data_IF_823761820511
#
_entry.id   IF_823761820511
#
_cell.length_a   1.000
_cell.length_b   1.000
_cell.length_c   1.000
_cell.angle_alpha   90.00
_cell.angle_beta   90.00
_cell.angle_gamma   90.00
#
_symmetry.space_group_name_H-M   'P 1'
#
loop_
_entity.id
_entity.type
_entity.pdbx_description
1 polymer ?
#
# COMPACT_ATOMS: atom_id res chain seq x y z
N UNK A 1 -49.31 -5.40 -19.81
CA UNK A 1 -48.14 -5.89 -18.80
C UNK A 1 -47.56 -4.72 -17.85
N UNK A 2 -48.61 -3.76 -17.11
CA UNK A 2 -48.06 -3.04 -16.21
C UNK A 2 -48.82 -4.23 -14.67
N UNK A 3 -49.79 -5.15 -14.84
CA UNK A 3 -50.69 -5.25 -14.04
C UNK A 3 -50.13 -7.00 -13.71
N UNK A 4 -49.35 -7.39 -14.18
CA UNK A 4 -48.47 -8.71 -14.04
C UNK A 4 -47.41 -8.64 -12.87
N UNK A 5 -46.82 -7.42 -13.15
CA UNK A 5 -45.40 -7.28 -12.58
C UNK A 5 -46.19 -6.45 -11.07
N UNK A 6 -46.88 -6.10 -10.44
CA UNK A 6 -47.31 -5.69 -9.61
C UNK A 6 -48.08 -6.94 -9.15
N UNK A 7 -48.22 -7.96 -9.26
CA UNK A 7 -48.96 -9.12 -8.69
C UNK A 7 -47.33 -9.96 -8.44
N UNK A 8 -46.40 -9.81 -9.09
CA UNK A 8 -45.18 -10.55 -9.14
C UNK A 8 -44.69 -9.80 -7.33
N UNK A 9 -44.22 -8.45 -7.52
CA UNK A 9 -43.64 -7.83 -6.10
C UNK A 9 -44.44 -7.71 -4.85
N UNK A 10 -45.91 -7.93 -5.26
CA UNK A 10 -46.57 -8.42 -3.66
C UNK A 10 -46.85 -9.62 -3.44
N UNK A 11 -46.52 -10.23 -4.23
CA UNK A 11 -45.89 -11.81 -3.39
C UNK A 11 -44.93 -12.51 -3.05
N UNK A 12 -43.73 -11.42 -3.58
CA UNK A 12 -42.42 -11.93 -3.27
C UNK A 12 -42.80 -11.49 -1.52
N UNK A 13 -42.91 -10.27 -1.12
CA UNK A 13 -42.86 -9.47 0.18
C UNK A 13 -44.11 -10.21 0.79
N UNK A 14 -45.39 -11.12 0.50
CA UNK A 14 -46.17 -11.82 1.02
C UNK A 14 -45.31 -13.10 1.97
N UNK A 15 -43.82 -13.61 0.88
CA UNK A 15 -43.10 -14.99 1.86
C UNK A 15 -42.20 -14.33 2.34
N UNK A 16 -41.32 -13.28 2.15
CA UNK A 16 -40.61 -12.65 3.16
C UNK A 16 -41.26 -11.94 4.49
N UNK A 17 -42.40 -11.88 4.58
CA UNK A 17 -43.02 -11.81 6.53
C UNK A 17 -43.40 -13.44 6.60
N UNK A 18 -43.55 -14.25 6.18
CA UNK A 18 -43.86 -15.32 6.68
C UNK A 18 -42.62 -16.03 7.13
N UNK A 19 -41.05 -16.27 6.53
CA UNK A 19 -40.33 -16.42 6.72
C UNK A 19 -39.64 -15.69 8.44
N UNK A 20 -40.33 -14.39 8.48
CA UNK A 20 -39.73 -13.64 9.47
C UNK A 20 -40.72 -14.20 10.87
N UNK A 21 -42.01 -14.41 10.89
CA UNK A 21 -42.66 -14.96 11.72
C UNK A 21 -42.26 -16.43 11.88
N UNK A 22 -41.87 -17.33 11.32
CA UNK A 22 -41.69 -18.53 11.59
C UNK A 22 -40.45 -18.90 12.11
N UNK A 23 -39.61 -17.75 12.26
CA UNK A 23 -38.44 -18.06 13.83
C UNK A 23 -38.49 -17.41 15.09
N UNK A 24 -39.35 -16.23 15.52
CA UNK A 24 -40.28 -16.00 16.39
C UNK A 24 -40.86 -16.96 17.25
N UNK A 25 -41.73 -18.26 16.54
CA UNK A 25 -41.88 -18.82 17.11
C UNK A 25 -41.57 -19.99 18.01
N UNK A 26 -40.38 -20.45 17.49
CA UNK A 26 -39.25 -21.70 17.95
C UNK A 26 -38.59 -21.14 19.32
N UNK A 27 -39.01 -20.21 20.12
CA UNK A 27 -38.00 -19.30 21.32
C UNK A 27 -39.14 -19.73 22.22
N UNK A 28 -40.47 -19.48 22.18
CA UNK A 28 -41.51 -19.51 22.84
C UNK A 28 -42.28 -20.91 23.32
N UNK A 29 -41.74 -22.28 23.61
CA UNK A 29 -42.60 -23.21 24.25
C UNK A 29 -42.11 -24.69 24.74
N UNK A 30 -41.43 -24.21 26.34
CA UNK A 30 -41.46 -24.88 27.03
C UNK A 30 -40.69 -24.86 28.66
N UNK A 31 -40.96 -24.60 29.41
CA UNK A 31 -41.96 -25.46 31.01
C UNK A 31 -42.77 -24.82 31.09
N UNK A 32 -44.19 -25.42 31.30
CA UNK A 32 -45.28 -25.58 32.36
C UNK A 32 -45.96 -26.20 32.74
N UNK A 33 -46.43 -27.64 33.00
CA UNK A 33 -47.29 -27.29 33.68
C UNK A 33 -47.57 -29.49 34.15
N UNK A 34 -47.81 -29.76 35.37
CA UNK A 34 -47.77 -31.17 35.60
C UNK A 34 -47.55 -31.23 37.31
N UNK A 35 -48.43 -30.62 38.14
CA UNK A 35 -49.13 -31.27 39.82
C UNK A 35 -49.16 -32.67 39.77
N UNK A 36 -48.56 -33.53 40.60
CA UNK A 36 -49.81 -34.49 41.75
C UNK A 36 -48.91 -34.60 42.90
N UNK A 37 -49.66 -34.34 44.07
CA UNK A 37 -49.53 -34.98 45.27
C UNK A 37 -49.61 -36.68 45.15
N UNK A 38 -48.83 -37.34 45.86
CA UNK A 38 -49.24 -38.24 46.74
C UNK A 38 -48.33 -38.69 48.12
N UNK A 39 -49.55 -38.89 48.90
CA UNK A 39 -48.46 -39.13 50.00
C UNK A 39 -48.15 -40.76 50.06
N UNK A 40 -47.05 -41.29 50.89
CA UNK A 40 -47.42 -41.92 52.45
C UNK A 40 -45.92 -42.73 52.60
N UNK A 41 -45.61 -42.62 54.01
CA UNK A 41 -44.74 -43.59 54.55
C UNK A 41 -43.45 -43.42 54.75
N UNK A 42 -42.72 -43.58 55.44
CA UNK A 42 -42.61 -43.70 56.92
C UNK A 42 -41.65 -44.60 57.62
N UNK A 43 -40.99 -44.30 58.44
CA UNK A 43 -40.08 -45.02 59.09
C UNK A 43 -38.26 -44.87 59.15
N UNK A 44 -37.72 -43.69 59.98
CA UNK A 44 -36.57 -44.23 60.70
C UNK A 44 -34.87 -43.94 59.87
N UNK A 45 -34.30 -42.75 60.25
CA UNK A 45 -33.68 -42.52 61.47
C UNK A 45 -32.31 -42.64 61.62
N UNK A 46 -31.88 -42.02 62.39
CA UNK A 46 -30.40 -41.97 62.21
C UNK A 46 -30.12 -41.31 61.20
N UNK A 47 -28.92 -40.29 61.14
CA UNK A 47 -28.02 -40.31 62.07
C UNK A 47 -27.64 -38.53 61.85
N UNK A 48 -27.96 -37.44 63.36
CA UNK A 48 -27.35 -36.13 63.22
C UNK A 48 -25.51 -36.25 63.73
N UNK A 49 -24.85 -35.86 63.18
CA UNK A 49 -23.75 -35.36 63.34
C UNK A 49 -22.67 -35.35 61.65
N UNK A 50 -22.31 -34.18 60.74
CA UNK A 50 -21.62 -34.33 59.72
C UNK A 50 -21.99 -32.72 59.25
N UNK A 51 -22.87 -31.65 59.52
CA UNK A 51 -23.39 -30.77 58.37
C UNK A 51 -22.43 -29.37 58.97
N UNK A 52 -21.05 -29.10 58.93
CA UNK A 52 -20.59 -28.54 59.11
C UNK A 52 -19.36 -28.19 58.32
N UNK A 53 -19.10 -29.07 57.90
CA UNK A 53 -17.57 -29.39 56.78
C UNK A 53 -18.00 -29.26 55.59
N UNK A 54 -19.28 -29.05 54.95
CA UNK A 54 -19.71 -29.66 53.14
C UNK A 54 -19.85 -28.05 52.86
N UNK A 55 -20.69 -27.41 53.28
CA UNK A 55 -20.57 -26.14 53.20
C UNK A 55 -20.03 -25.44 52.70
N UNK A 56 -18.87 -25.09 53.24
CA UNK A 56 -17.84 -24.36 52.96
C UNK A 56 -16.88 -24.28 51.77
N UNK A 57 -17.09 -25.86 51.03
CA UNK A 57 -16.26 -26.31 49.89
C UNK A 57 -16.77 -26.05 48.47
N UNK A 58 -18.15 -26.01 48.75
CA UNK A 58 -19.09 -25.52 47.44
C UNK A 58 -19.20 -24.05 47.31
N UNK A 59 -18.78 -23.29 48.09
CA UNK A 59 -19.13 -21.95 48.19
C UNK A 59 -17.42 -21.12 47.54
N UNK A 60 -16.74 -22.36 47.93
CA UNK A 60 -15.12 -21.66 47.44
C UNK A 60 -14.83 -22.17 46.54
N UNK A 61 -15.57 -22.98 45.45
CA UNK A 61 -15.25 -23.73 43.95
C UNK A 61 -16.25 -22.62 43.37
N UNK A 62 -17.47 -21.87 43.60
CA UNK A 62 -17.99 -20.69 42.85
C UNK A 62 -17.55 -19.80 42.77
N UNK A 63 -16.55 -19.42 43.66
CA UNK A 63 -15.73 -18.18 43.93
C UNK A 63 -14.75 -18.07 43.25
N UNK A 64 -13.91 -19.37 42.93
CA UNK A 64 -12.56 -19.59 42.42
C UNK A 64 -12.82 -19.49 40.65
N UNK A 65 -13.87 -19.82 40.24
CA UNK A 65 -14.66 -19.37 39.21
C UNK A 65 -15.03 -18.12 38.42
N UNK A 66 -15.00 -17.42 39.69
CA UNK A 66 -15.43 -15.88 39.34
C UNK A 66 -14.62 -15.11 39.53
N UNK A 67 -13.19 -15.38 39.86
CA UNK A 67 -12.16 -14.32 39.50
C UNK A 67 -11.18 -14.08 38.33
N UNK A 68 -11.85 -14.80 37.67
CA UNK A 68 -11.56 -14.20 35.71
C UNK A 68 -12.77 -13.59 35.13
N UNK A 69 -13.41 -12.63 36.31
CA UNK A 69 -13.89 -11.67 35.07
C UNK A 69 -12.75 -10.81 34.54
N UNK A 70 -12.15 -11.20 33.70
CA UNK A 70 -11.31 -10.80 32.93
C UNK A 70 -12.15 -10.06 32.26
N UNK A 71 -11.65 -8.53 32.24
CA UNK A 71 -12.38 -7.33 31.56
C UNK A 71 -13.04 -7.74 29.97
N UNK A 72 -14.25 -7.51 29.74
CA UNK A 72 -13.89 -8.19 27.97
C UNK A 72 -13.32 -7.34 27.15
N UNK A 73 -13.25 -6.03 27.27
CA UNK A 73 -12.33 -5.31 26.78
C UNK A 73 -10.25 -5.65 26.81
N UNK A 74 -9.84 -7.01 27.67
CA UNK A 74 -8.66 -6.95 27.35
C UNK A 74 -8.80 -8.51 27.00
N UNK A 75 -9.94 -9.07 26.70
CA UNK A 75 -10.16 -10.17 26.05
C UNK A 75 -10.19 -10.38 24.32
N UNK A 76 -10.76 -9.21 24.31
CA UNK A 76 -11.23 -8.39 22.55
C UNK A 76 -9.79 -8.00 22.11
N UNK A 77 -9.07 -7.51 22.85
CA UNK A 77 -7.22 -6.84 23.26
C UNK A 77 -6.87 -7.96 22.70
N UNK A 78 -6.42 -9.08 23.32
CA UNK A 78 -5.50 -10.58 23.11
C UNK A 78 -6.16 -10.90 22.20
N UNK A 79 -7.53 -10.68 21.88
CA UNK A 79 -7.94 -11.91 20.58
C UNK A 79 -7.27 -11.18 18.78
N UNK A 80 -8.03 -9.45 19.21
CA UNK A 80 -7.03 -8.75 17.97
C UNK A 80 -5.87 -8.37 17.78
N UNK A 81 -4.86 -8.36 19.26
CA UNK A 81 -3.41 -8.47 18.84
C UNK A 81 -3.10 -10.40 18.29
N UNK A 82 -3.23 -11.42 18.75
CA UNK A 82 -3.73 -12.47 18.24
C UNK A 82 -3.53 -12.69 16.69
N UNK A 83 -4.63 -11.93 15.87
CA UNK A 83 -4.89 -12.08 14.59
C UNK A 83 -3.64 -11.00 13.82
N UNK A 84 -3.12 -9.68 14.87
CA UNK A 84 -1.79 -9.52 13.98
C UNK A 84 -0.65 -9.74 14.29
N UNK A 85 -0.47 -11.15 15.37
CA UNK A 85 0.90 -11.16 15.78
C UNK A 85 1.46 -12.33 14.35
N UNK A 86 1.04 -12.82 13.29
CA UNK A 86 1.59 -13.45 12.96
C UNK A 86 2.46 -12.47 12.06
N UNK A 87 1.71 -11.79 11.63
CA UNK A 87 2.55 -10.07 10.38
C UNK A 87 3.55 -9.49 11.10
N UNK A 88 3.14 -9.49 12.77
CA UNK A 88 4.17 -8.51 13.22
C UNK A 88 5.43 -9.97 13.19
N UNK A 89 5.33 -11.10 13.95
CA UNK A 89 6.94 -12.11 14.10
C UNK A 89 7.57 -12.17 12.45
N UNK A 90 6.65 -11.81 11.37
CA UNK A 90 6.64 -12.06 9.91
C UNK A 90 8.07 -10.96 10.04
N UNK A 91 6.90 -9.26 10.20
CA UNK A 91 7.83 -8.45 10.20
C UNK A 91 9.18 -8.27 11.18
N UNK A 92 9.22 -8.65 11.82
CA UNK A 92 10.42 -8.87 12.93
C UNK A 92 11.71 -9.74 11.86
N UNK A 93 11.02 -10.54 11.79
CA UNK A 93 11.90 -11.77 11.19
C UNK A 93 13.01 -11.83 9.80
N UNK A 94 11.20 -11.49 9.25
CA UNK A 94 12.12 -11.10 7.65
C UNK A 94 12.29 -9.35 7.39
N UNK A 95 12.00 -8.62 7.91
CA UNK A 95 12.65 -7.28 7.59
C UNK A 95 13.01 -6.44 8.85
N UNK A 96 12.41 -6.22 10.17
CA UNK A 96 13.42 -5.71 11.40
C UNK A 96 14.95 -6.23 11.29
N UNK A 97 14.56 -7.61 11.90
CA UNK A 97 16.28 -8.51 11.77
C UNK A 97 17.09 -7.86 10.74
N UNK A 98 16.97 -7.90 9.37
CA UNK A 98 18.26 -7.88 8.33
C UNK A 98 18.31 -6.44 8.38
N UNK A 99 17.05 -5.63 8.61
CA UNK A 99 17.82 -4.17 8.61
C UNK A 99 18.73 -4.09 9.56
N UNK A 100 18.43 -3.97 10.93
CA UNK A 100 19.29 -3.71 12.05
C UNK A 100 20.68 -4.68 11.45
N UNK A 101 20.59 -5.81 11.15
CA UNK A 101 21.75 -6.24 11.17
C UNK A 101 22.79 -5.64 10.11
N UNK A 102 21.92 -5.21 9.06
CA UNK A 102 22.70 -4.33 8.18
C UNK A 102 23.23 -2.77 8.39
N UNK A 103 22.56 -2.37 9.75
CA UNK A 103 23.42 -1.62 10.22
C UNK A 103 24.40 -1.72 10.88
N UNK A 104 24.61 -2.79 11.15
CA UNK A 104 25.53 -3.48 12.15
C UNK A 104 26.81 -3.70 11.16
N UNK A 105 26.67 -4.73 10.13
CA UNK A 105 27.44 -4.55 8.94
C UNK A 105 28.04 -2.94 8.64
N UNK A 106 27.27 -1.66 8.15
CA UNK A 106 27.50 -0.92 7.60
C UNK A 106 29.23 -0.22 9.04
N UNK A 107 29.60 -0.79 9.95
CA UNK A 107 30.34 -0.23 10.98
C UNK A 107 31.17 -1.04 11.01
N UNK A 108 31.60 -2.24 10.19
CA UNK A 108 32.40 -3.44 10.80
C UNK A 108 32.89 -4.14 9.23
N UNK A 109 34.08 -4.19 9.23
CA UNK A 109 34.61 -4.83 7.90
C UNK A 109 33.99 -6.26 8.14
N UNK A 110 33.20 -6.99 6.94
CA UNK A 110 32.97 -7.94 6.94
C UNK A 110 33.89 -8.98 5.71
N UNK A 111 34.39 -9.84 5.99
CA UNK A 111 35.08 -11.06 5.15
C UNK A 111 34.86 -12.16 5.46
N UNK A 112 34.19 -13.03 4.37
CA UNK A 112 33.51 -14.44 4.54
C UNK A 112 34.74 -15.13 4.06
N UNK A 113 35.10 -15.35 4.79
CA UNK A 113 36.17 -16.92 4.70
C UNK A 113 35.88 -18.20 4.80
N UNK A 114 36.13 -19.42 4.56
CA UNK A 114 35.64 -20.49 4.59
C UNK A 114 35.10 -21.10 6.33
N UNK A 115 36.17 -21.06 6.63
CA UNK A 115 36.14 -21.12 8.32
C UNK A 115 34.85 -20.27 9.25
N UNK A 116 33.77 -19.15 8.45
CA UNK A 116 32.93 -18.42 8.63
C UNK A 116 33.11 -16.76 8.64
N UNK A 117 32.34 -16.09 9.21
CA UNK A 117 32.16 -14.79 8.88
C UNK A 117 33.06 -13.78 10.20
N UNK A 118 34.15 -13.35 9.47
CA UNK A 118 35.19 -12.44 10.18
C UNK A 118 34.38 -10.88 10.34
N UNK A 119 34.31 -10.57 11.39
CA UNK A 119 33.73 -8.95 11.92
C UNK A 119 34.79 -8.40 12.35
N UNK A 120 35.82 -7.03 11.67
CA UNK A 120 36.33 -6.17 12.15
C UNK A 120 35.77 -4.69 12.34
N UNK A 121 35.69 -4.10 13.60
CA UNK A 121 35.33 -2.76 13.89
C UNK A 121 35.74 -1.80 13.34
N UNK A 122 35.22 -1.24 12.39
CA UNK A 122 35.83 0.18 11.43
C UNK A 122 35.54 1.67 12.04
N UNK A 123 34.36 1.58 12.68
CA UNK A 123 33.41 2.42 13.18
C UNK A 123 33.20 2.84 11.65
N UNK A 124 33.01 4.84 12.05
CA UNK A 124 32.50 5.45 10.57
C UNK A 124 33.24 5.51 9.93
N UNK A 125 34.45 4.85 9.10
CA UNK A 125 35.21 5.06 8.09
C UNK A 125 34.98 5.09 6.51
N UNK A 126 33.92 3.73 6.55
CA UNK A 126 33.31 3.79 5.58
C UNK A 126 32.27 4.82 4.86
N UNK A 127 31.20 5.38 5.68
CA UNK A 127 30.82 6.98 5.87
C UNK A 127 31.72 8.44 5.79
N UNK A 128 32.73 8.00 6.15
CA UNK A 128 33.89 9.13 5.83
C UNK A 128 34.62 8.86 3.87
N UNK A 129 34.60 7.72 3.64
CA UNK A 129 35.21 6.73 2.74
C UNK A 129 34.14 7.11 1.37
N UNK A 130 33.11 7.16 1.39
CA UNK A 130 31.83 7.66 0.72
C UNK A 130 31.39 8.66 0.57
N UNK A 131 31.50 9.50 1.97
CA UNK A 131 31.08 11.16 1.41
C UNK A 131 32.46 12.05 1.81
N UNK A 132 33.76 12.26 1.74
CA UNK A 132 34.98 12.29 2.04
C UNK A 132 35.86 12.31 0.75
N UNK A 133 35.62 11.21 0.63
CA UNK A 133 36.99 10.05 -0.38
C UNK A 133 36.80 9.98 -1.70
N UNK A 134 35.40 9.07 -1.68
CA UNK A 134 35.13 8.96 -3.02
C UNK A 134 34.05 9.92 -3.71
N UNK A 135 34.45 11.02 -3.71
CA UNK A 135 33.57 12.72 -4.41
C UNK A 135 32.82 11.78 -5.57
N UNK A 136 33.57 10.69 -6.52
CA UNK A 136 32.73 10.56 -7.53
C UNK A 136 31.59 9.97 -7.48
N UNK A 137 30.99 9.33 -6.75
CA UNK A 137 29.95 8.56 -6.18
C UNK A 137 29.11 9.57 -5.85
N UNK A 138 28.89 10.33 -5.46
CA UNK A 138 27.96 11.65 -4.90
C UNK A 138 27.96 12.40 -6.86
N UNK A 139 29.14 12.68 -7.40
CA UNK A 139 29.01 13.47 -8.25
C UNK A 139 29.07 13.46 -9.73
N UNK A 140 29.75 11.92 -10.03
CA UNK A 140 28.90 10.90 -11.30
C UNK A 140 28.20 10.19 -11.15
N UNK A 141 27.57 9.63 -9.93
CA UNK A 141 26.39 8.60 -10.32
C UNK A 141 24.95 9.46 -9.80
N UNK A 142 25.26 9.98 -8.30
CA UNK A 142 23.89 10.72 -7.75
C UNK A 142 23.64 11.81 -8.07
N UNK A 143 24.40 12.99 -8.41
CA UNK A 143 23.76 14.10 -9.62
C UNK A 143 22.84 14.02 -10.66
N UNK A 144 23.47 13.36 -11.53
CA UNK A 144 22.92 13.21 -12.92
C UNK A 144 21.25 12.32 -12.37
N UNK A 145 21.91 11.23 -11.77
CA UNK A 145 20.37 10.56 -11.34
C UNK A 145 19.25 11.57 -10.54
N UNK A 146 19.86 12.43 -9.57
CA UNK A 146 19.05 13.19 -8.95
C UNK A 146 18.31 14.40 -9.99
N UNK A 147 19.28 14.32 -11.17
CA UNK A 147 18.85 15.31 -12.18
C UNK A 147 17.57 14.67 -13.24
N UNK A 148 17.89 13.57 -13.46
CA UNK A 148 17.07 12.86 -14.29
C UNK A 148 15.53 12.35 -13.61
N UNK A 149 15.72 11.89 -12.07
CA UNK A 149 14.56 11.65 -11.09
C UNK A 149 13.51 12.86 -11.23
N UNK A 150 14.14 14.17 -11.14
CA UNK A 150 13.27 15.41 -10.98
C UNK A 150 12.64 15.78 -11.77
N UNK A 151 13.12 15.29 -13.28
CA UNK A 151 12.52 15.46 -14.62
C UNK A 151 11.60 14.50 -14.86
N UNK A 152 11.91 12.97 -14.31
CA UNK A 152 10.99 12.04 -14.33
C UNK A 152 9.87 11.91 -13.80
N UNK A 153 10.03 12.17 -12.67
CA UNK A 153 8.83 11.69 -11.41
C UNK A 153 7.77 12.85 -12.22
N UNK A 154 7.75 14.40 -12.55
CA UNK A 154 6.37 14.58 -13.07
C UNK A 154 5.89 14.34 -14.04
N UNK A 155 6.46 14.01 -14.96
CA UNK A 155 6.09 13.19 -16.19
C UNK A 155 5.35 12.19 -16.09
N UNK A 156 5.96 11.32 -15.24
CA UNK A 156 5.40 9.62 -14.79
C UNK A 156 4.07 10.17 -14.03
N UNK A 157 4.42 11.40 -12.97
CA UNK A 157 2.57 11.72 -12.53
C UNK A 157 1.49 12.36 -13.57
N UNK A 158 2.13 12.98 -14.36
CA UNK A 158 1.07 13.90 -14.98
C UNK A 158 0.52 12.20 -16.40
N UNK A 159 1.75 11.64 -16.66
CA UNK A 159 1.36 10.73 -18.08
C UNK A 159 0.22 9.77 -17.33
N UNK A 160 0.52 9.33 -16.07
CA UNK A 160 -0.58 8.44 -15.37
C UNK A 160 -1.62 9.10 -14.96
N UNK A 161 -1.67 10.18 -14.47
CA UNK A 161 -3.46 10.89 -14.54
C UNK A 161 -4.27 11.01 -15.81
N UNK A 162 -3.61 11.62 -16.67
CA UNK A 162 -3.86 11.65 -17.88
C UNK A 162 -4.42 10.39 -18.63
N UNK A 163 -3.62 8.63 -18.18
CA UNK A 163 -4.23 7.63 -19.13
C UNK A 163 -5.37 7.34 -17.63
N UNK A 164 -5.22 7.50 -16.70
CA UNK A 164 -5.95 7.57 -15.67
C UNK A 164 -7.74 7.84 -15.46
N UNK A 165 -7.43 8.81 -16.24
CA UNK A 165 -8.53 9.92 -16.71
C UNK A 165 -9.02 8.81 -17.86
N UNK A 166 -8.69 8.56 -19.31
CA UNK A 166 -8.60 8.02 -20.16
C UNK A 166 -9.47 6.63 -20.05
N UNK A 167 -8.73 6.12 -19.50
CA UNK A 167 -9.36 4.72 -18.57
C UNK A 167 -10.45 4.62 -18.20
N UNK A 168 -10.71 5.71 -17.02
CA UNK A 168 -11.82 5.94 -16.36
C UNK A 168 -13.08 6.45 -17.69
N UNK A 169 -12.99 6.45 -19.09
CA UNK A 169 -14.21 6.77 -19.87
C UNK A 169 -14.79 5.26 -20.00
N UNK A 170 -16.65 5.93 -20.29
CA UNK A 170 -16.90 4.37 -20.73
C UNK A 170 -17.00 4.72 -22.68
N UNK A 171 -15.91 3.57 -22.67
CA UNK A 171 -15.65 3.29 -24.00
C UNK A 171 -15.90 1.49 -24.35
N UNK A 172 -16.14 1.25 -25.26
CA UNK A 172 -16.27 -0.27 -25.89
C UNK A 172 -14.85 -0.85 -26.07
N UNK A 173 -14.30 -1.64 -25.39
CA UNK A 173 -13.03 -2.60 -25.54
C UNK A 173 -11.91 -1.65 -24.12
N UNK A 174 -12.65 -0.97 -23.26
CA UNK A 174 -11.59 -0.26 -21.78
C UNK A 174 -11.06 -1.40 -20.85
N UNK A 175 -11.58 -2.89 -21.04
CA UNK A 175 -10.79 -4.18 -20.61
C UNK A 175 -9.61 -3.95 -21.50
N UNK A 176 -9.30 -4.30 -22.54
CA UNK A 176 -8.48 -4.38 -23.15
C UNK A 176 -7.58 -3.49 -23.20
N UNK A 177 -7.90 -2.06 -22.94
CA UNK A 177 -6.73 -0.88 -22.84
C UNK A 177 -6.10 -0.92 -21.27
N UNK A 178 -6.91 -0.98 -20.48
CA UNK A 178 -6.18 -1.37 -19.26
C UNK A 178 -5.28 -2.62 -19.14
N UNK A 179 -5.55 -3.79 -19.88
CA UNK A 179 -4.72 -4.94 -19.74
C UNK A 179 -3.47 -4.87 -20.44
N UNK A 180 -3.17 -3.86 -21.71
CA UNK A 180 -2.43 -3.16 -22.57
C UNK A 180 -1.32 -2.05 -21.27
N UNK A 181 -2.42 -1.50 -21.07
CA UNK A 181 -1.43 -0.57 -19.82
C UNK A 181 -0.78 -1.25 -18.85
N UNK A 182 -1.31 -2.31 -18.45
CA UNK A 182 -0.57 -2.97 -16.93
C UNK A 182 0.10 -4.14 -17.22
N UNK A 183 0.02 -4.06 -18.45
CA UNK A 183 0.69 -5.90 -18.79
C UNK A 183 2.87 -5.19 -18.50
N UNK A 184 3.38 -3.89 -18.62
CA UNK A 184 4.04 -4.24 -18.36
C UNK A 184 4.49 -4.17 -16.75
N UNK A 185 3.65 -3.44 -15.82
CA UNK A 185 3.87 -3.63 -14.52
C UNK A 185 3.75 -4.75 -13.87
N UNK A 186 3.39 -5.66 -15.06
CA UNK A 186 3.32 -7.71 -14.53
C UNK A 186 4.72 -7.87 -15.44
N UNK A 187 4.89 -7.61 -16.10
CA UNK A 187 6.50 -8.20 -16.87
C UNK A 187 7.81 -7.40 -16.17
N UNK A 188 7.53 -6.43 -15.15
CA UNK A 188 8.87 -5.65 -14.51
C UNK A 188 9.15 -6.59 -13.16
N UNK A 189 9.64 -7.44 -13.76
CA UNK A 189 10.75 -8.28 -13.19
C UNK A 189 12.10 -7.33 -13.37
N UNK A 190 13.13 -7.25 -12.70
CA UNK A 190 14.55 -6.32 -12.99
C UNK A 190 15.10 -6.83 -13.86
N UNK A 191 15.13 -8.52 -14.11
CA UNK A 191 16.21 -8.74 -15.23
C UNK A 191 15.82 -8.92 -17.04
N UNK A 192 14.17 -8.87 -16.80
CA UNK A 192 13.83 -8.30 -18.28
C UNK A 192 13.76 -6.86 -18.29
N UNK A 193 13.46 -5.83 -17.34
CA UNK A 193 14.28 -4.79 -17.84
C UNK A 193 15.81 -4.64 -18.21
N UNK A 194 16.27 -5.10 -17.12
CA UNK A 194 17.74 -5.10 -17.72
C UNK A 194 18.20 -5.79 -19.45
N UNK A 195 17.47 -7.21 -19.29
CA UNK A 195 17.75 -7.37 -20.63
C UNK A 195 16.92 -6.49 -21.58
N UNK A 196 15.76 -5.99 -21.81
CA UNK A 196 14.93 -5.13 -22.43
C UNK A 196 15.80 -4.11 -22.76
N UNK A 197 16.72 -3.23 -21.83
CA UNK A 197 17.32 -2.12 -22.15
C UNK A 197 18.40 -2.38 -22.49
N UNK A 198 19.52 -3.23 -22.32
CA UNK A 198 20.78 -4.02 -23.15
C UNK A 198 20.34 -4.36 -24.28
N UNK A 199 19.22 -4.68 -24.37
CA UNK A 199 18.96 -4.83 -26.40
C UNK A 199 18.75 -3.67 -26.63
N UNK A 200 18.61 -2.54 -26.23
CA UNK A 200 18.76 -1.60 -26.97
C UNK A 200 17.04 -1.05 -27.31
N UNK A 201 16.15 -1.65 -26.35
CA UNK A 201 14.51 -1.63 -26.81
C UNK A 201 14.20 -1.13 -25.37
N UNK A 202 14.84 -0.28 -24.85
CA UNK A 202 15.15 0.64 -23.48
C UNK A 202 14.05 2.18 -23.71
N UNK A 203 14.80 2.33 -25.47
CA UNK A 203 14.70 3.73 -26.14
C UNK A 203 13.73 3.26 -27.48
N UNK A 204 13.09 4.24 -27.66
CA UNK A 204 12.23 3.89 -29.41
C UNK A 204 13.41 3.77 -29.85
N UNK A 205 13.98 3.16 -30.22
CA UNK A 205 14.94 2.95 -31.41
C UNK A 205 14.19 2.98 -33.00
N UNK A 206 13.16 2.90 -32.70
CA UNK A 206 11.98 3.37 -34.23
C UNK A 206 12.93 5.41 -34.28
N UNK A 207 12.93 5.72 -33.50
CA UNK A 207 13.48 7.25 -33.32
C UNK A 207 14.78 7.35 -34.11
N UNK A 208 15.66 6.69 -33.49
CA UNK A 208 16.88 6.81 -33.93
C UNK A 208 17.31 5.92 -35.05
N UNK A 209 16.37 4.92 -35.90
CA UNK A 209 15.92 4.46 -36.99
C UNK A 209 15.67 5.71 -37.91
N UNK A 210 14.72 6.18 -37.81
CA UNK A 210 14.07 7.19 -38.59
C UNK A 210 14.78 8.67 -38.57
N UNK A 211 15.54 8.63 -37.48
CA UNK A 211 16.72 9.77 -37.54
C UNK A 211 15.60 10.93 -37.35
N UNK A 212 14.39 10.85 -36.44
CA UNK A 212 13.65 11.85 -36.24
C UNK A 212 14.49 12.67 -34.89
N UNK A 213 15.43 12.33 -34.15
CA UNK A 213 16.18 13.36 -33.04
C UNK A 213 16.88 13.98 -33.91
N UNK A 214 17.56 13.90 -35.30
CA UNK A 214 18.47 14.63 -36.55
C UNK A 214 17.23 15.79 -36.80
N UNK A 215 16.23 15.43 -37.20
CA UNK A 215 15.52 16.47 -37.80
C UNK A 215 14.89 17.43 -36.46
N UNK A 216 14.54 16.75 -35.72
CA UNK A 216 13.86 17.71 -34.23
C UNK A 216 14.97 18.86 -33.71
N UNK A 217 16.41 18.45 -33.76
CA UNK A 217 17.82 19.05 -33.16
C UNK A 217 17.64 20.35 -35.03
N UNK A 218 17.77 19.72 -35.61
CA UNK A 218 17.77 21.04 -36.79
C UNK A 218 16.72 21.95 -36.86
N UNK A 219 15.51 21.62 -36.59
CA UNK A 219 14.09 22.11 -36.75
C UNK A 219 13.66 23.21 -35.82
N UNK A 220 14.42 22.52 -34.83
CA UNK A 220 13.81 22.68 -33.01
C UNK A 220 14.71 23.23 -32.55
N UNK A 221 14.84 24.82 -31.74
CA UNK A 221 15.41 25.42 -30.90
C UNK A 221 16.50 24.56 -29.91
N UNK A 222 17.41 24.63 -29.84
CA UNK A 222 18.48 23.59 -29.10
C UNK A 222 17.73 23.43 -27.64
N UNK A 223 17.35 24.89 -27.20
CA UNK A 223 16.32 25.19 -25.59
C UNK A 223 15.35 24.02 -25.46
N UNK A 224 14.40 23.62 -26.67
CA UNK A 224 13.44 22.74 -26.68
C UNK A 224 13.61 21.52 -27.26
N UNK A 225 14.34 21.12 -28.24
CA UNK A 225 14.81 20.39 -28.85
C UNK A 225 15.28 19.01 -28.09
N UNK A 226 16.14 19.75 -26.87
CA UNK A 226 17.02 17.88 -26.02
C UNK A 226 15.83 17.46 -24.94
N UNK A 227 14.98 18.83 -24.28
CA UNK A 227 13.55 17.67 -23.09
C UNK A 227 13.08 16.95 -24.10
N UNK A 228 12.93 17.47 -25.19
CA UNK A 228 11.45 16.55 -26.16
C UNK A 228 11.82 15.41 -26.53
N UNK A 229 13.43 15.26 -27.03
CA UNK A 229 13.87 14.36 -27.40
C UNK A 229 13.88 13.48 -26.34
N UNK A 230 14.52 13.60 -25.21
CA UNK A 230 14.78 13.52 -24.00
C UNK A 230 13.56 12.49 -23.67
N UNK A 231 12.01 13.18 -23.40
CA UNK A 231 10.68 12.44 -22.87
C UNK A 231 10.42 11.33 -24.26
N UNK A 232 10.79 11.82 -25.50
CA UNK A 232 10.42 10.87 -26.29
C UNK A 232 10.63 9.62 -26.19
N UNK A 233 12.40 9.62 -25.95
CA UNK A 233 13.19 8.50 -25.68
C UNK A 233 13.04 7.61 -24.52
N UNK A 234 12.51 8.36 -23.52
CA UNK A 234 12.08 7.68 -22.34
C UNK A 234 10.70 7.07 -22.42
N UNK A 235 9.95 7.32 -23.26
CA UNK A 235 8.71 6.97 -23.42
C UNK A 235 8.02 5.71 -22.86
N UNK A 236 9.15 4.57 -23.57
CA UNK A 236 8.85 3.10 -23.18
C UNK A 236 9.17 3.20 -21.21
N UNK A 237 9.73 4.17 -21.06
CA UNK A 237 10.71 3.90 -19.62
C UNK A 237 8.92 4.28 -18.84
N UNK A 238 8.31 5.80 -19.01
CA UNK A 238 7.50 6.24 -18.59
C UNK A 238 5.81 5.45 -18.40
N UNK A 239 6.04 4.85 -19.72
CA UNK A 239 5.12 3.68 -19.88
C UNK A 239 5.42 2.40 -18.86
N UNK A 240 6.41 2.17 -18.48
CA UNK A 240 6.67 1.19 -17.54
C UNK A 240 6.58 1.50 -16.20
N UNK A 241 7.10 2.71 -15.51
CA UNK A 241 7.11 3.20 -14.20
C UNK A 241 5.62 3.99 -13.98
N UNK A 242 4.53 3.95 -14.83
CA UNK A 242 3.49 4.21 -14.73
C UNK A 242 2.38 3.65 -14.50
N UNK A 243 2.51 2.31 -14.69
CA UNK A 243 1.56 1.18 -14.26
C UNK A 243 0.96 1.29 -13.00
N UNK A 244 2.05 1.55 -11.79
CA UNK A 244 1.03 0.97 -10.64
C UNK A 244 0.39 2.46 -10.68
N UNK A 245 0.63 3.90 -10.88
CA UNK A 245 0.65 5.15 -10.75
C UNK A 245 -0.59 5.07 -10.86
N UNK A 246 -0.54 4.86 -12.38
CA UNK A 246 -1.98 4.84 -13.53
C UNK A 246 -3.16 4.14 -11.92
N UNK A 247 -3.01 2.93 -11.33
CA UNK A 247 -4.34 2.08 -10.99
C UNK A 247 -4.41 3.20 -9.85
N UNK A 248 -3.29 3.99 -9.18
CA UNK A 248 -3.82 4.60 -7.93
C UNK A 248 -4.76 5.69 -7.84
N UNK A 249 -4.39 6.16 -9.61
CA UNK A 249 -5.00 7.60 -9.97
C UNK A 249 -6.53 7.28 -9.91
N UNK A 250 -6.78 6.04 -10.87
CA UNK A 250 -7.53 5.08 -11.43
C UNK A 250 -8.98 5.07 -10.48
N UNK A 251 -8.39 4.49 -9.32
CA UNK A 251 -8.85 4.14 -7.52
C UNK A 251 -9.06 5.42 -6.98
N UNK A 252 -8.67 6.61 -7.25
CA UNK A 252 -8.37 8.10 -6.75
C UNK A 252 -9.94 8.53 -7.00
N UNK A 253 -9.65 8.50 -8.98
CA UNK A 253 -10.99 9.26 -9.40
C UNK A 253 -12.10 8.31 -8.78
N UNK A 254 -12.11 7.29 -8.74
CA UNK A 254 -13.65 6.03 -8.40
C UNK A 254 -14.28 6.60 -7.33
N UNK A 255 -13.45 7.16 -6.32
CA UNK A 255 -13.40 7.49 -4.90
C UNK A 255 -14.79 8.88 -5.11
N UNK A 256 -14.37 9.43 -5.89
CA UNK A 256 -15.38 10.79 -6.27
C UNK A 256 -16.95 10.52 -6.50
N UNK A 257 -17.72 10.56 -5.76
CA UNK A 257 -18.95 10.50 -5.99
C UNK A 257 -19.49 10.73 -7.48
N UNK A 258 -20.53 10.01 -8.21
CA UNK A 258 -21.17 10.31 -9.53
C UNK A 258 -22.00 12.11 -9.50
N UNK A 259 -22.54 11.93 -8.61
CA UNK A 259 -23.45 13.16 -8.09
C UNK A 259 -22.77 14.38 -8.01
N UNK A 260 -21.06 14.08 -7.69
CA UNK A 260 -20.78 15.68 -7.38
C UNK A 260 -20.95 16.46 -9.37
N UNK A 261 -20.43 15.04 -10.10
CA UNK A 261 -20.77 15.75 -11.57
C UNK A 261 -21.81 16.38 -12.16
N UNK A 262 -22.86 15.53 -11.78
CA UNK A 262 -24.05 15.86 -12.09
C UNK A 262 -24.68 16.83 -11.59
N UNK A 263 -24.20 17.18 -10.54
CA UNK A 263 -24.60 18.83 -10.28
C UNK A 263 -23.46 19.89 -10.50
N UNK A 264 -22.39 19.59 -10.89
CA UNK A 264 -21.81 20.79 -11.83
C UNK A 264 -21.76 20.81 -13.23
N UNK A 265 -22.71 19.93 -13.76
CA UNK A 265 -23.06 19.89 -15.26
C UNK A 265 -24.47 20.61 -15.17
N UNK A 266 -25.07 20.69 -14.02
CA UNK A 266 -26.72 21.32 -13.79
C UNK A 266 -26.54 22.75 -13.37
N UNK A 267 -25.36 22.72 -12.52
CA UNK A 267 -25.05 24.38 -12.52
C UNK A 267 -23.72 25.14 -13.56
N UNK A 268 -23.65 23.86 -14.93
CA UNK A 268 -23.63 24.75 -16.55
C UNK A 268 -22.27 24.41 -16.82
N UNK A 269 -21.20 23.81 -15.37
CA UNK A 269 -20.04 23.89 -15.70
C UNK A 269 -19.11 23.25 -16.82
N UNK A 270 -18.78 23.17 -17.43
CA UNK A 270 -17.48 23.16 -18.71
C UNK A 270 -16.72 21.91 -17.86
N UNK A 271 -16.64 20.67 -18.77
CA UNK A 271 -15.65 19.82 -18.55
C UNK A 271 -14.15 20.30 -18.28
N UNK A 272 -13.47 21.05 -18.79
CA UNK A 272 -12.64 21.49 -18.41
C UNK A 272 -12.48 22.30 -16.72
N UNK A 273 -13.36 22.84 -16.40
CA UNK A 273 -13.28 23.83 -15.42
C UNK A 273 -14.20 22.76 -14.17
N UNK A 274 -14.46 21.77 -14.77
CA UNK A 274 -15.00 20.43 -13.48
C UNK A 274 -13.34 20.17 -13.61
N UNK A 275 -12.78 19.40 -14.37
CA UNK A 275 -11.64 18.99 -14.11
C UNK A 275 -10.79 19.65 -12.82
N UNK A 276 -10.10 21.32 -13.42
CA UNK A 276 -9.66 21.70 -12.70
C UNK A 276 -10.22 22.42 -11.27
N UNK A 277 -11.46 22.87 -11.15
CA UNK A 277 -12.32 22.60 -9.65
C UNK A 277 -12.65 21.88 -8.56
N UNK A 278 -13.17 20.74 -9.26
CA UNK A 278 -13.33 19.55 -8.96
C UNK A 278 -12.67 17.96 -8.62
N UNK A 279 -12.49 17.85 -9.77
CA UNK A 279 -11.49 16.42 -10.26
C UNK A 279 -9.92 16.56 -9.45
N UNK A 280 -9.30 17.73 -9.48
CA UNK A 280 -7.64 17.88 -9.42
C UNK A 280 -7.96 17.79 -8.32
N UNK A 281 -8.47 18.98 -7.32
CA UNK A 281 -8.53 18.98 -5.94
C UNK A 281 -9.16 18.00 -5.27
N UNK A 282 -10.07 17.22 -5.52
CA UNK A 282 -10.46 15.98 -4.88
C UNK A 282 -9.37 15.05 -4.82
N UNK A 283 -8.92 14.74 -6.14
CA UNK A 283 -7.82 13.56 -6.51
C UNK A 283 -5.96 13.74 -5.26
N UNK A 284 -6.61 15.57 -4.83
CA UNK A 284 -4.83 15.61 -4.17
C UNK A 284 -4.64 14.60 -3.16
N UNK A 285 -5.22 14.25 -2.19
CA UNK A 285 -4.66 12.56 -1.47
C UNK A 285 -3.94 11.57 -2.23
N UNK A 286 -4.32 11.45 -3.44
CA UNK A 286 -3.62 10.60 -4.23
C UNK A 286 -2.92 11.40 -5.28
N UNK A 287 -2.65 12.24 -5.37
CA UNK A 287 -1.55 12.69 -6.52
C UNK A 287 -0.07 12.74 -5.56
N UNK A 288 -0.58 12.71 -3.65
CA UNK A 288 0.70 13.05 -3.31
C UNK A 288 1.04 11.48 -2.48
N UNK A 289 -0.09 10.49 -2.62
CA UNK A 289 0.50 9.21 -2.38
C UNK A 289 1.01 8.41 -3.79
N UNK A 290 0.54 9.06 -5.09
CA UNK A 290 1.37 8.36 -6.19
C UNK A 290 2.76 9.33 -6.23
N UNK A 291 3.10 10.68 -5.60
CA UNK A 291 4.42 11.38 -6.08
C UNK A 291 5.07 10.83 -5.02
N UNK A 292 4.95 10.47 -3.69
CA UNK A 292 5.84 9.32 -2.52
C UNK A 292 5.88 8.24 -3.59
N UNK A 293 4.97 7.55 -3.84
CA UNK A 293 5.06 5.94 -4.47
C UNK A 293 6.63 6.17 -5.84
N UNK A 294 6.10 7.13 -6.35
CA UNK A 294 6.74 7.60 -7.54
C UNK A 294 8.32 7.61 -6.93
N UNK A 295 8.56 8.41 -6.03
CA UNK A 295 9.90 8.49 -5.89
C UNK A 295 10.68 7.30 -4.98
N UNK A 296 9.76 6.86 -4.59
CA UNK A 296 10.03 5.38 -4.22
C UNK A 296 10.45 4.11 -5.03
N UNK A 297 9.95 4.36 -6.04
CA UNK A 297 9.55 3.72 -6.87
C UNK A 297 11.29 3.58 -7.42
N UNK A 298 10.95 5.08 -8.05
CA UNK A 298 12.48 5.35 -8.91
C UNK A 298 13.51 5.51 -7.83
N UNK A 299 13.64 5.52 -6.89
CA UNK A 299 14.95 5.82 -5.78
C UNK A 299 15.49 3.38 -5.71
N UNK A 300 14.66 2.86 -5.91
CA UNK A 300 14.20 1.63 -5.27
C UNK A 300 15.12 0.71 -6.65
N UNK A 301 14.34 1.22 -8.08
CA UNK A 301 14.76 0.10 -9.43
C UNK A 301 16.02 -0.56 -9.58
N UNK A 302 16.07 -1.47 -9.74
CA UNK A 302 17.50 -2.55 -9.76
C UNK A 302 18.33 -1.97 -10.19
N UNK A 303 17.96 -1.33 -11.01
CA UNK A 303 19.14 -0.38 -12.38
C UNK A 303 19.61 0.83 -12.17
N UNK A 304 19.31 1.13 -10.66
CA UNK A 304 19.83 2.29 -10.49
C UNK A 304 21.46 2.68 -10.00
N UNK A 305 21.42 3.46 -10.01
CA UNK A 305 23.36 3.44 -10.35
C UNK A 305 24.05 3.78 -9.46
N UNK A 306 23.14 3.94 -7.94
CA UNK A 306 23.61 3.92 -6.57
C UNK A 306 23.04 2.65 -6.34
N UNK A 307 22.36 2.09 -6.46
CA UNK A 307 22.19 0.74 -6.36
C UNK A 307 22.74 -0.67 -6.83
N UNK A 308 22.97 -0.29 -8.10
CA UNK A 308 24.11 -1.49 -8.42
C UNK A 308 25.13 -1.39 -7.94
N UNK A 309 25.45 -0.38 -7.35
CA UNK A 309 26.96 -0.27 -6.54
C UNK A 309 27.13 -0.93 -5.41
N UNK A 310 25.39 -1.69 -4.80
CA UNK A 310 25.53 -2.48 -3.50
C UNK A 310 26.09 -4.10 -4.34
N UNK A 311 27.21 -4.36 -3.96
CA UNK A 311 27.77 -5.47 -4.54
C UNK A 311 28.24 -6.76 -3.18
N UNK A 312 28.47 -7.40 -4.03
CA UNK A 312 28.35 -8.55 -2.51
C UNK A 312 30.32 -8.49 -2.13
N UNK A 313 30.94 -7.25 -2.58
CA UNK A 313 32.37 -7.90 -2.82
C UNK A 313 33.12 -6.93 -1.48
N UNK A 314 32.41 -6.14 -0.96
CA UNK A 314 32.49 -5.70 0.38
C UNK A 314 31.33 -4.78 1.15
N UNK A 315 30.30 -6.13 1.63
CA UNK A 315 29.62 -6.02 2.51
C UNK A 315 29.35 -4.99 3.25
N UNK A 316 30.69 -4.29 4.14
CA UNK A 316 30.48 -3.17 4.99
C UNK A 316 30.18 -1.99 4.43
N UNK A 317 30.98 -1.63 3.24
CA UNK A 317 30.87 -0.52 2.45
C UNK A 317 29.35 -0.55 1.71
N UNK A 318 29.02 -1.61 1.23
CA UNK A 318 28.19 -1.68 0.46
C UNK A 318 26.56 -1.20 0.98
N UNK A 319 26.72 -2.21 3.08
CA UNK A 319 25.71 -1.61 3.79
C UNK A 319 25.72 -0.04 4.02
N UNK A 320 27.11 0.55 4.21
CA UNK A 320 27.01 1.93 4.59
C UNK A 320 26.77 2.89 3.43
N UNK A 321 26.64 2.27 2.20
CA UNK A 321 25.99 3.03 1.09
C UNK A 321 24.60 2.96 1.35
N UNK A 322 23.90 2.22 1.38
CA UNK A 322 22.63 1.47 1.61
C UNK A 322 22.05 2.70 2.61
N UNK A 323 22.81 2.82 3.62
CA UNK A 323 22.18 3.66 4.59
C UNK A 323 22.45 4.94 4.39
N UNK A 324 23.00 5.40 3.52
CA UNK A 324 23.39 7.03 3.59
C UNK A 324 22.29 7.47 2.07
N UNK A 325 22.43 6.13 1.31
CA UNK A 325 20.83 6.71 0.36
C UNK A 325 19.21 6.27 0.72
N UNK A 326 19.34 5.20 1.56
CA UNK A 326 18.33 5.51 2.51
C UNK A 326 17.55 6.22 3.40
N UNK A 327 18.65 7.04 3.76
CA UNK A 327 18.41 8.58 4.61
C UNK A 327 18.14 9.61 2.98
N UNK A 328 18.73 9.54 2.26
CA UNK A 328 18.50 10.52 1.59
C UNK A 328 16.96 10.23 0.49
N UNK A 329 17.33 8.99 0.37
CA UNK A 329 15.18 8.73 0.21
C UNK A 329 14.23 9.08 1.48
N UNK A 330 14.45 9.22 2.17
CA UNK A 330 13.71 9.59 3.72
C UNK A 330 13.45 11.31 3.50
N UNK A 331 14.90 11.74 3.44
CA UNK A 331 15.01 13.25 2.77
C UNK A 331 14.11 13.68 2.12
N UNK A 332 13.91 12.86 0.67
CA UNK A 332 13.30 13.57 -0.44
C UNK A 332 11.23 12.94 -0.06
N UNK A 333 11.28 11.62 0.40
CA UNK A 333 9.74 11.41 0.76
C UNK A 333 9.16 12.40 2.01
N UNK A 334 10.90 13.04 3.44
CA UNK A 334 9.82 13.76 3.90
C UNK A 334 9.83 15.84 3.30
N UNK A 335 10.75 15.65 2.15
CA UNK A 335 9.95 17.04 1.56
C UNK A 335 8.78 16.98 1.01
N UNK A 336 8.66 16.13 0.35
CA UNK A 336 7.37 16.15 -0.50
C UNK A 336 6.50 15.63 0.59
N UNK A 337 6.44 15.52 1.60
CA UNK A 337 5.34 15.31 2.77
C UNK A 337 4.73 16.56 3.21
N UNK A 338 6.11 17.32 3.83
CA UNK A 338 5.96 18.77 4.10
C UNK A 338 5.79 19.52 2.48
N UNK A 339 6.04 19.84 1.62
CA UNK A 339 4.82 19.91 0.43
C UNK A 339 3.47 19.77 0.91
N UNK A 340 3.11 18.65 1.03
CA UNK A 340 1.21 18.12 1.11
C UNK A 340 1.33 18.80 2.18
N UNK A 341 1.78 18.75 3.37
CA UNK A 341 1.14 19.50 4.81
C UNK A 341 1.08 20.97 4.96
N UNK A 342 1.99 21.66 3.75
CA UNK A 342 1.92 23.08 3.53
C UNK A 342 0.79 23.15 3.06
N UNK A 343 0.55 22.67 1.48
CA UNK A 343 -0.90 22.42 0.92
C UNK A 343 -1.47 22.12 1.25
N UNK A 344 -1.89 20.83 1.96
CA UNK A 344 -3.22 20.61 2.72
C UNK A 344 -3.47 21.96 3.76
N UNK A 345 -2.55 22.29 4.51
CA UNK A 345 -3.26 23.04 5.17
C UNK A 345 -4.04 24.38 5.00
N UNK A 346 -3.58 24.49 3.38
CA UNK A 346 -4.10 25.97 2.67
C UNK A 346 -5.47 25.22 1.91
N UNK A 347 -6.18 24.25 2.21
CA UNK A 347 -6.96 24.08 1.55
C UNK A 347 -8.30 23.45 2.71
N UNK A 348 -8.09 23.45 3.47
CA UNK A 348 -8.74 22.93 4.74
C UNK A 348 -9.75 24.35 4.60
N UNK A 349 -10.60 24.32 4.73
CA UNK A 349 -11.50 25.46 5.30
C UNK A 349 -11.80 26.07 6.26
N UNK A 350 -11.57 27.37 6.70
CA UNK A 350 -11.48 28.62 7.68
C UNK A 350 -12.69 27.58 8.85
N UNK A 351 -11.97 27.63 10.18
CA UNK A 351 -12.38 26.85 11.05
C UNK A 351 -13.66 28.04 11.20
#
# INVERSE_FOLDING_TARGET
MSLELEQHDRRARRDDSKSRTGLEDDLAGSESAGGRNNQSDGWVGRERSGLLGLGRARLAFSRLGLALRRNPQWRRQLEGSLFIAPWVVGFLIFVAFPLVYSLYMSFHQVRITVTGVQTALVGLAYYQEILLADGGLLYDDLMPFLREALVMIPIILVFSLLVAILLNLDFPGRGLFRVVFFLPVIFASGQIITEFIAQGEGSLGVIASLRIDDMMIRYLPGSWAGPIVSVIDSFVLVLWYSGVQILIFLAGRQTISRSVYEASRIDGADPWSTFWKITLPGMVPFIFLNLIYTIVDLFTYPSNPIISKVTTDNYGLSSALAWIYFLLVLLFVGLALLIYSRINRNLAPPR
#
